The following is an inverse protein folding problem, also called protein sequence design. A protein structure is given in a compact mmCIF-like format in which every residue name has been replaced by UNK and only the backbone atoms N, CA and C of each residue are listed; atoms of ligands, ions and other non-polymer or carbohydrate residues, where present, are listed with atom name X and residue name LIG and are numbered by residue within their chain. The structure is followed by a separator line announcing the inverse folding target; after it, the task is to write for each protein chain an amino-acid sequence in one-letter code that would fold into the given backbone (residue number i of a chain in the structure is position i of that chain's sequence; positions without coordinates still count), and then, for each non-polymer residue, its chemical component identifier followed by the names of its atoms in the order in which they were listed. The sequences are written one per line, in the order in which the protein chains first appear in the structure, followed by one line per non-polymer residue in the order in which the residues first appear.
data_IF_509819466763
#
_entry.id   IF_509819466763
#
_cell.length_a   1.000
_cell.length_b   1.000
_cell.length_c   1.000
_cell.angle_alpha   90.00
_cell.angle_beta   90.00
_cell.angle_gamma   90.00
#
_symmetry.space_group_name_H-M   'P 1'
#
loop_
_entity.id
_entity.type
_entity.pdbx_description
1 polymer ?
#
# COMPACT_ATOMS: atom_id res chain seq x y z
N UNK A 1 -1.49 8.80 -27.92
CA UNK A 1 -2.03 8.51 -27.07
C UNK A 1 -2.43 7.01 -26.94
N UNK A 2 -3.13 7.11 -24.91
CA UNK A 2 -2.70 5.89 -24.49
C UNK A 2 -3.78 5.69 -23.92
N UNK A 3 -3.93 4.41 -23.24
CA UNK A 3 -5.56 3.69 -22.18
C UNK A 3 -5.86 5.24 -21.61
N UNK A 4 -5.17 6.01 -21.38
CA UNK A 4 -5.77 7.32 -20.45
C UNK A 4 -6.42 8.37 -21.18
N UNK A 5 -6.25 8.71 -21.83
CA UNK A 5 -7.33 9.75 -23.10
C UNK A 5 -6.89 10.76 -22.69
N UNK A 6 -5.60 11.16 -22.13
CA UNK A 6 -5.52 12.73 -21.80
C UNK A 6 -5.51 13.57 -22.28
N UNK A 7 -5.36 13.62 -23.68
CA UNK A 7 -5.49 14.11 -24.78
C UNK A 7 -6.67 14.74 -25.17
N UNK A 8 -7.78 13.83 -24.21
CA UNK A 8 -9.75 14.63 -24.84
C UNK A 8 -10.16 15.08 -23.62
N UNK A 9 -9.14 15.18 -22.38
CA UNK A 9 -9.89 15.91 -21.08
C UNK A 9 -9.74 17.79 -21.33
N UNK A 10 -11.09 18.24 -21.37
CA UNK A 10 -11.00 19.62 -21.67
C UNK A 10 -10.03 20.53 -20.18
N UNK A 11 -8.46 19.89 -20.12
CA UNK A 11 -7.81 20.10 -19.54
C UNK A 11 -6.45 20.69 -19.77
N UNK A 12 -5.92 21.77 -19.16
CA UNK A 12 -4.88 22.51 -19.64
C UNK A 12 -3.76 21.67 -18.98
N UNK A 13 -2.38 21.83 -19.81
CA UNK A 13 -1.30 21.49 -19.06
C UNK A 13 -1.26 21.62 -17.83
N UNK A 14 -0.84 23.26 -17.31
CA UNK A 14 -1.22 23.46 -16.13
C UNK A 14 -1.87 23.10 -15.40
N UNK A 15 -3.13 22.64 -15.18
CA UNK A 15 -4.13 21.84 -14.23
C UNK A 15 -3.62 20.52 -14.05
N UNK A 16 -2.99 19.84 -15.31
CA UNK A 16 -2.84 18.88 -15.51
C UNK A 16 -1.94 18.66 -14.19
N UNK A 17 -0.48 19.29 -14.28
CA UNK A 17 0.22 19.22 -13.36
C UNK A 17 0.18 19.21 -12.09
N UNK A 18 -0.99 19.95 -11.89
CA UNK A 18 -1.09 20.43 -10.34
C UNK A 18 -1.90 19.31 -9.83
N UNK A 19 -2.95 18.49 -10.74
CA UNK A 19 -3.48 17.12 -10.02
C UNK A 19 -2.72 16.58 -10.11
N UNK A 20 -1.76 16.13 -10.34
CA UNK A 20 -0.42 15.41 -10.72
C UNK A 20 0.15 15.78 -9.70
N UNK A 21 0.55 16.49 -8.78
CA UNK A 21 1.13 17.19 -8.09
C UNK A 21 0.39 16.87 -6.67
N UNK A 22 -0.64 17.08 -6.58
CA UNK A 22 -1.60 16.84 -5.60
C UNK A 22 -2.35 15.52 -5.45
N UNK A 23 -2.16 14.64 -6.43
CA UNK A 23 -2.88 13.01 -6.12
C UNK A 23 -1.57 12.62 -5.62
N UNK A 24 -0.24 12.69 -6.51
CA UNK A 24 1.06 11.91 -6.13
C UNK A 24 1.37 12.12 -4.30
N UNK A 25 1.21 13.64 -4.07
CA UNK A 25 1.33 14.10 -2.74
C UNK A 25 0.50 13.58 -1.60
N UNK A 26 -0.88 13.43 -1.84
CA UNK A 26 -1.64 12.66 -1.34
C UNK A 26 -1.49 10.98 -0.93
N UNK A 27 -1.01 10.57 -2.14
CA UNK A 27 -1.32 9.21 -2.19
C UNK A 27 -0.03 8.50 -1.65
N UNK A 28 1.42 9.43 -1.60
CA UNK A 28 2.56 8.94 -0.81
C UNK A 28 2.52 9.55 0.79
N UNK A 29 1.67 10.56 0.86
CA UNK A 29 1.09 10.83 2.56
C UNK A 29 0.84 9.49 2.98
N UNK A 30 0.02 8.75 2.32
CA UNK A 30 -1.24 8.01 3.17
C UNK A 30 -0.57 6.09 2.71
N UNK A 31 0.43 6.15 1.52
CA UNK A 31 0.67 4.43 1.74
C UNK A 31 1.81 4.45 2.95
N UNK A 32 1.15 3.10 3.19
CA UNK A 32 2.66 2.47 4.12
C UNK A 32 3.28 1.18 3.77
N UNK A 33 2.94 0.55 2.62
CA UNK A 33 3.28 -0.25 2.45
C UNK A 33 4.02 -0.52 1.87
N UNK A 34 4.05 0.09 0.40
CA UNK A 34 5.28 0.35 -0.14
C UNK A 34 6.62 1.07 0.45
N UNK A 35 6.81 1.50 1.70
CA UNK A 35 8.13 1.80 2.25
C UNK A 35 8.66 0.29 2.85
N UNK A 36 8.07 -0.74 2.99
CA UNK A 36 7.86 -2.16 3.43
C UNK A 36 8.26 -3.19 2.82
N UNK A 37 7.34 -3.50 1.73
CA UNK A 37 7.56 -4.57 1.07
C UNK A 37 8.45 -3.65 -0.17
N UNK A 38 8.90 -4.93 -1.09
CA UNK A 38 9.69 -4.92 -2.79
C UNK A 38 8.78 -4.50 -3.67
N UNK A 39 8.81 -3.21 -4.09
CA UNK A 39 7.91 -2.78 -5.50
C UNK A 39 8.84 -2.82 -6.60
N UNK A 40 8.16 -4.10 -7.49
CA UNK A 40 8.97 -3.80 -8.92
C UNK A 40 8.68 -2.82 -9.80
N UNK A 41 9.74 -2.47 -10.76
CA UNK A 41 9.34 -1.47 -11.72
C UNK A 41 8.23 -2.56 -12.48
N UNK A 42 7.39 -1.40 -12.96
CA UNK A 42 6.23 -1.74 -13.66
C UNK A 42 6.56 -2.20 -14.97
N UNK A 43 5.65 -3.90 -14.85
CA UNK A 43 5.63 -4.50 -16.24
C UNK A 43 4.81 -4.22 -17.52
N UNK A 44 4.21 -3.15 -17.21
CA UNK A 44 3.56 -2.71 -18.62
C UNK A 44 2.08 -3.15 -18.41
N UNK A 45 1.27 -2.55 -19.39
CA UNK A 45 -0.16 -2.92 -19.49
C UNK A 45 -0.55 -4.33 -20.33
N UNK A 46 0.38 -4.78 -20.58
CA UNK A 46 0.33 -6.19 -21.02
C UNK A 46 0.49 -7.80 -20.11
N UNK A 47 0.92 -6.83 -19.16
CA UNK A 47 1.22 -8.23 -17.69
C UNK A 47 -0.18 -8.79 -17.68
N UNK A 48 -0.46 -9.68 -17.17
CA UNK A 48 -1.83 -10.22 -16.82
C UNK A 48 -1.66 -10.99 -15.20
N UNK A 49 -0.32 -11.44 -14.93
CA UNK A 49 -0.33 -12.32 -14.25
C UNK A 49 1.44 -12.76 -14.07
N UNK A 50 1.78 -13.09 -12.26
CA UNK A 50 2.76 -13.26 -11.84
C UNK A 50 2.26 -14.94 -11.67
N UNK A 51 4.03 -15.62 -12.59
CA UNK A 51 4.55 -17.26 -12.12
C UNK A 51 4.52 -17.61 -11.05
N UNK A 52 4.23 -18.41 -10.02
CA UNK A 52 4.77 -18.71 -8.95
C UNK A 52 5.76 -19.95 -9.41
N UNK A 53 6.12 -20.30 -10.00
CA UNK A 53 6.88 -20.89 -9.76
C UNK A 53 6.39 -22.96 -9.69
N UNK A 54 5.42 -22.73 -9.22
CA UNK A 54 4.64 -24.04 -9.18
C UNK A 54 3.76 -24.91 -10.00
N UNK A 55 3.19 -25.67 -9.78
CA UNK A 55 2.29 -26.99 -10.83
C UNK A 55 1.34 -26.96 -10.16
N UNK A 56 0.19 -27.33 -10.50
CA UNK A 56 -1.06 -27.79 -10.11
C UNK A 56 -1.31 -28.51 -11.32
N UNK A 57 -1.69 -30.04 -10.36
CA UNK A 57 -1.85 -31.15 -11.20
C UNK A 57 -3.33 -31.25 -11.72
N UNK A 58 -3.28 -31.93 -12.82
CA UNK A 58 -4.44 -31.40 -13.84
C UNK A 58 -4.77 -33.09 -14.25
N UNK A 59 -6.52 -32.84 -14.76
CA UNK A 59 -6.52 -34.92 -15.76
C UNK A 59 -5.68 -34.75 -16.90
N UNK A 60 -5.25 -35.83 -16.75
CA UNK A 60 -4.47 -36.28 -18.18
C UNK A 60 -5.26 -36.43 -19.53
N UNK A 61 -4.83 -36.26 -20.46
CA UNK A 61 -5.79 -35.82 -21.96
C UNK A 61 -5.61 -37.11 -22.60
N UNK A 62 -5.15 -37.97 -22.48
CA UNK A 62 -5.24 -39.26 -22.45
C UNK A 62 -4.42 -40.89 -21.85
N UNK A 63 -4.11 -41.67 -21.60
CA UNK A 63 -3.84 -42.82 -21.04
C UNK A 63 -2.27 -42.72 -21.76
N UNK A 64 -1.00 -42.58 -20.16
CA UNK A 64 0.38 -42.65 -20.51
C UNK A 64 0.81 -40.75 -20.56
N UNK A 65 -0.41 -40.25 -20.27
CA UNK A 65 0.19 -38.32 -20.39
C UNK A 65 -0.38 -38.14 -18.88
N UNK A 66 0.95 -37.28 -18.56
CA UNK A 66 0.42 -36.73 -17.16
C UNK A 66 0.87 -35.20 -17.63
N UNK A 67 -0.45 -34.17 -17.14
CA UNK A 67 -0.56 -32.92 -17.16
C UNK A 67 -0.61 -31.87 -15.84
N UNK A 68 -0.07 -30.60 -15.82
CA UNK A 68 0.05 -29.89 -15.14
C UNK A 68 -0.17 -28.31 -15.69
N UNK A 69 -0.81 -27.63 -14.65
CA UNK A 69 -0.94 -26.32 -15.29
C UNK A 69 0.30 -25.86 -14.11
N UNK A 70 0.41 -24.22 -15.00
CA UNK A 70 1.31 -23.27 -14.22
C UNK A 70 0.46 -22.48 -13.23
N UNK A 71 1.10 -22.43 -12.15
CA UNK A 71 0.49 -21.65 -10.92
C UNK A 71 0.64 -20.19 -10.95
N UNK A 72 -0.28 -18.89 -11.11
CA UNK A 72 0.54 -17.44 -11.06
C UNK A 72 -1.08 -16.96 -10.68
N UNK A 73 -0.27 -15.72 -10.24
CA UNK A 73 -1.10 -14.76 -9.36
C UNK A 73 -1.66 -13.59 -10.47
N UNK A 74 -2.59 -13.62 -10.87
CA UNK A 74 -3.09 -12.48 -11.29
C UNK A 74 -3.04 -10.96 -11.53
N UNK A 75 -3.07 -10.21 -12.20
CA UNK A 75 -2.72 -8.83 -11.57
C UNK A 75 -4.49 -8.38 -11.60
N UNK A 76 -4.39 -7.17 -10.22
CA UNK A 76 -5.49 -6.49 -10.39
C UNK A 76 -5.46 -5.13 -10.71
N UNK A 77 -6.57 -4.98 -11.30
CA UNK A 77 -6.83 -3.06 -11.82
C UNK A 77 -7.68 -2.63 -10.64
N UNK A 78 -7.09 -1.80 -10.26
CA UNK A 78 -8.06 -0.81 -9.22
C UNK A 78 -7.92 0.49 -9.90
N UNK A 79 -9.59 1.08 -9.59
CA UNK A 79 -9.58 2.69 -10.09
C UNK A 79 -10.29 3.31 -9.48
N UNK A 80 -10.36 4.63 -9.24
CA UNK A 80 -10.88 5.29 -8.60
C UNK A 80 -11.77 6.45 -9.03
N UNK A 81 -13.11 6.51 -9.46
CA UNK A 81 -13.25 7.40 -10.75
C UNK A 81 -13.63 9.26 -9.50
N UNK A 82 -13.43 9.90 -9.80
CA UNK A 82 -13.58 11.53 -9.39
C UNK A 82 -14.04 12.39 -10.28
N UNK A 83 -14.52 13.68 -9.88
CA UNK A 83 -14.80 14.44 -10.34
C UNK A 83 -14.53 15.82 -10.43
N UNK A 84 -14.34 17.02 -11.43
CA UNK A 84 -13.68 18.26 -11.31
C UNK A 84 -14.75 19.64 -11.75
N UNK A 85 -14.46 20.42 -11.36
CA UNK A 85 -15.56 21.68 -11.65
C UNK A 85 -14.67 21.74 -12.76
N UNK A 86 -15.06 22.08 -13.95
CA UNK A 86 -14.23 23.04 -15.20
C UNK A 86 -14.18 24.40 -14.65
N UNK A 87 -14.74 25.21 -13.53
CA UNK A 87 -14.34 26.46 -13.20
C UNK A 87 -12.81 26.11 -12.74
N UNK A 88 -12.91 25.32 -11.64
CA UNK A 88 -11.76 25.25 -10.88
C UNK A 88 -10.51 25.05 -11.90
N UNK A 89 -10.76 23.92 -13.06
CA UNK A 89 -9.69 24.15 -13.76
C UNK A 89 -9.22 24.97 -14.16
N UNK A 90 -10.05 25.92 -15.13
CA UNK A 90 -9.94 27.04 -15.73
C UNK A 90 -9.12 27.86 -15.05
N UNK A 91 -9.82 28.11 -13.79
CA UNK A 91 -8.86 29.16 -12.80
C UNK A 91 -7.60 28.86 -12.65
N UNK A 92 -7.26 27.63 -12.85
CA UNK A 92 -5.15 27.48 -12.66
C UNK A 92 -4.58 28.71 -13.77
N UNK A 93 -5.59 28.71 -14.90
CA UNK A 93 -5.01 29.51 -16.14
C UNK A 93 -4.71 30.71 -15.89
N UNK A 94 -5.94 31.17 -15.20
CA UNK A 94 -5.78 32.88 -14.76
C UNK A 94 -5.06 32.85 -13.44
N UNK A 95 -3.96 31.81 -12.85
CA UNK A 95 -3.01 32.23 -11.84
C UNK A 95 -3.77 31.73 -10.57
N UNK A 96 -5.07 31.09 -10.54
CA UNK A 96 -5.45 30.35 -9.27
C UNK A 96 -4.55 29.95 -8.44
N UNK A 97 -4.38 30.10 -7.24
CA UNK A 97 -3.20 29.17 -6.28
C UNK A 97 -3.84 28.09 -5.16
N UNK A 98 -5.56 27.87 -5.20
CA UNK A 98 -6.18 27.61 -4.55
C UNK A 98 -7.02 26.51 -5.02
N UNK A 99 -7.09 25.71 -6.11
CA UNK A 99 -7.79 25.10 -6.99
C UNK A 99 -8.68 23.93 -6.17
N UNK A 100 -9.94 23.74 -5.76
CA UNK A 100 -10.61 23.44 -5.33
C UNK A 100 -9.92 21.18 -5.87
N UNK A 101 -9.20 20.49 -5.60
CA UNK A 101 -8.64 19.90 -5.67
C UNK A 101 -8.72 18.40 -4.18
N UNK A 102 -10.03 18.78 -3.90
CA UNK A 102 -10.47 17.78 -2.69
C UNK A 102 -10.61 16.52 -3.45
N UNK A 103 -11.79 16.55 -4.07
CA UNK A 103 -12.02 15.29 -5.07
C UNK A 103 -10.76 14.20 -5.75
N UNK A 104 -9.64 14.77 -6.22
CA UNK A 104 -8.36 13.84 -6.22
C UNK A 104 -7.92 13.58 -5.18
N UNK A 105 -7.58 14.69 -3.91
CA UNK A 105 -7.19 14.18 -2.04
C UNK A 105 -7.81 12.87 -1.85
N UNK A 106 -9.39 13.09 -2.32
CA UNK A 106 -10.32 11.85 -1.69
C UNK A 106 -9.80 10.79 -2.49
N UNK A 107 -9.63 10.47 -3.83
CA UNK A 107 -9.50 9.50 -4.69
C UNK A 107 -8.22 8.87 -4.20
N UNK A 108 -7.04 9.69 -4.09
CA UNK A 108 -5.85 9.20 -4.16
C UNK A 108 -5.67 8.40 -2.64
N UNK A 109 -5.92 9.06 -1.94
CA UNK A 109 -6.30 8.63 -0.75
C UNK A 109 -7.26 6.94 -0.45
N UNK A 110 -8.12 6.77 -0.88
CA UNK A 110 -9.21 6.30 -1.31
C UNK A 110 -8.32 4.92 -2.07
N UNK A 111 -7.77 5.15 -3.33
CA UNK A 111 -6.28 3.99 -3.60
C UNK A 111 -5.62 3.31 -2.56
N UNK A 112 -5.01 4.85 -1.99
CA UNK A 112 -3.59 4.44 -1.18
C UNK A 112 -4.26 3.03 -0.06
N UNK A 113 -5.53 3.75 0.65
CA UNK A 113 -5.86 2.71 1.37
C UNK A 113 -6.23 1.20 0.81
N UNK A 114 -6.96 1.26 -0.27
CA UNK A 114 -7.10 -0.11 -0.75
C UNK A 114 -5.38 -0.75 -0.99
N UNK A 115 -5.02 -0.47 -1.41
CA UNK A 115 -3.35 -1.06 -1.48
C UNK A 115 -3.29 -1.34 -0.21
N UNK A 116 -2.91 -0.85 0.60
CA UNK A 116 -2.27 -0.90 1.95
C UNK A 116 -3.47 -2.08 2.44
N UNK A 117 -4.40 -1.96 2.46
CA UNK A 117 -5.38 -3.24 3.04
C UNK A 117 -5.13 -4.49 2.28
N UNK A 118 -5.14 -4.34 0.86
CA UNK A 118 -4.80 -5.84 0.11
C UNK A 118 -3.67 -6.05 0.84
N UNK A 119 -2.07 -5.38 0.80
CA UNK A 119 -0.97 -5.91 1.11
C UNK A 119 -1.22 -6.44 2.83
N UNK A 120 -2.09 -5.66 3.66
CA UNK A 120 -1.56 -6.04 4.88
C UNK A 120 -3.19 -7.69 5.23
N UNK A 121 -4.20 -6.78 4.89
CA UNK A 121 -5.35 -7.99 5.34
C UNK A 121 -5.21 -8.49 3.94
N UNK A 122 -5.22 -8.45 2.90
CA UNK A 122 -5.36 -9.30 1.72
C UNK A 122 -6.66 -9.17 0.86
N UNK A 123 -6.87 -9.23 -0.08
CA UNK A 123 -7.67 -9.79 -1.11
C UNK A 123 -8.25 -11.08 -1.74
N UNK A 124 -8.81 -11.84 -1.16
CA UNK A 124 -9.46 -13.13 -1.61
C UNK A 124 -10.34 -13.04 -2.90
N UNK A 125 -10.82 -11.96 -3.17
CA UNK A 125 -11.35 -12.14 -4.59
C UNK A 125 -10.17 -11.74 -5.84
N UNK A 126 -9.38 -11.08 -5.62
CA UNK A 126 -8.10 -11.60 -6.34
C UNK A 126 -6.71 -12.16 -5.82
N UNK A 127 -7.01 -13.31 -5.66
CA UNK A 127 -6.74 -14.29 -4.92
C UNK A 127 -4.99 -13.78 -4.27
N UNK A 128 -5.26 -12.90 -3.42
CA UNK A 128 -4.40 -12.29 -2.87
C UNK A 128 -3.91 -12.35 -1.48
N UNK A 129 -3.25 -13.09 -0.58
CA UNK A 129 -3.16 -13.41 0.50
C UNK A 129 -2.39 -11.88 1.42
N UNK A 130 -3.09 -11.54 2.70
CA UNK A 130 -2.40 -10.65 2.84
C UNK A 130 -0.90 -11.06 4.26
N UNK A 131 -0.08 -10.15 4.21
CA UNK A 131 0.72 -10.45 5.22
C UNK A 131 0.15 -10.93 6.74
N UNK A 132 -1.06 -10.24 7.41
CA UNK A 132 -1.75 -10.98 8.56
C UNK A 132 -2.28 -12.36 8.41
N UNK A 133 -2.36 -12.70 7.19
CA UNK A 133 -2.70 -14.43 6.88
C UNK A 133 -1.84 -14.94 7.00
N UNK A 134 -0.83 -14.93 5.98
CA UNK A 134 0.35 -15.70 5.62
C UNK A 134 1.55 -15.69 6.65
N UNK A 135 1.32 -14.55 7.74
CA UNK A 135 2.50 -15.13 9.32
C UNK A 135 2.15 -16.27 9.39
N UNK A 136 2.87 -17.20 9.53
CA UNK A 136 3.08 -18.05 11.31
C UNK A 136 3.79 -17.96 12.05
N UNK A 137 3.61 -16.65 12.45
CA UNK A 137 4.45 -15.79 14.30
C UNK A 137 2.95 -16.09 14.80
N UNK A 138 2.75 -15.66 15.75
CA UNK A 138 1.49 -15.91 17.21
C UNK A 138 1.31 -14.85 16.87
N UNK A 139 0.11 -13.79 16.96
CA UNK A 139 -0.49 -12.78 16.90
C UNK A 139 -0.57 -12.14 18.13
N UNK A 140 0.00 -10.99 18.51
CA UNK A 140 0.17 -10.86 19.76
C UNK A 140 -1.15 -9.56 19.93
N UNK A 141 -1.70 -9.59 21.08
CA UNK A 141 -2.52 -8.61 21.13
C UNK A 141 -1.97 -7.20 21.60
N UNK A 142 -2.37 -6.21 20.88
CA UNK A 142 -2.30 -4.55 21.29
C UNK A 142 -2.77 -4.34 22.31
N UNK A 143 -1.75 -4.12 23.49
CA UNK A 143 -2.00 -3.44 25.03
C UNK A 143 -2.83 -2.20 24.62
N UNK A 144 -4.29 -2.37 25.48
CA UNK A 144 -5.09 -0.82 25.64
C UNK A 144 -4.13 -0.04 26.69
N UNK A 145 -3.50 0.14 27.28
CA UNK A 145 -2.66 1.02 27.96
C UNK A 145 -0.99 1.45 26.74
N UNK A 146 -0.63 2.73 26.13
CA UNK A 146 0.30 2.33 25.50
C UNK A 146 1.61 2.25 25.93
N UNK A 147 1.68 2.43 27.43
CA UNK A 147 2.95 2.11 27.87
C UNK A 147 3.57 0.34 27.77
N UNK A 148 2.56 -0.57 27.52
CA UNK A 148 2.84 -1.78 27.23
C UNK A 148 3.55 -2.12 25.75
N UNK A 149 3.14 -0.58 25.03
CA UNK A 149 3.49 -1.26 22.98
C UNK A 149 4.62 -1.47 23.10
N UNK A 150 5.59 -1.07 24.10
CA UNK A 150 7.17 -1.56 23.62
C UNK A 150 7.98 -3.15 23.82
N UNK A 151 6.74 -3.19 24.79
CA UNK A 151 6.95 -4.57 25.69
C UNK A 151 6.28 -5.61 24.49
N UNK A 152 5.22 -5.27 23.77
CA UNK A 152 4.65 -6.23 22.58
C UNK A 152 5.43 -6.07 21.32
N UNK A 153 6.06 -4.82 21.20
CA UNK A 153 7.26 -4.61 19.93
C UNK A 153 8.59 -5.63 20.15
N UNK A 154 9.17 -5.48 21.46
CA UNK A 154 10.37 -6.25 21.88
C UNK A 154 9.66 -7.74 21.89
N UNK A 155 8.57 -7.90 22.17
CA UNK A 155 8.41 -9.79 22.43
C UNK A 155 8.40 -10.04 20.41
N UNK A 156 7.69 -9.41 19.80
CA UNK A 156 7.52 -9.42 17.86
C UNK A 156 8.58 -9.57 17.67
N UNK A 157 9.86 -8.49 18.18
CA UNK A 157 11.48 -8.50 17.52
C UNK A 157 11.81 -9.95 18.02
N UNK A 158 11.52 -10.32 18.95
CA UNK A 158 12.76 -11.35 19.64
C UNK A 158 11.68 -12.46 18.97
N UNK A 159 10.21 -12.86 18.66
CA UNK A 159 9.44 -13.81 17.41
C UNK A 159 10.26 -14.08 16.14
N UNK A 160 10.46 -12.75 15.71
CA UNK A 160 11.65 -12.50 14.26
C UNK A 160 12.84 -13.20 14.51
N UNK A 161 13.19 -12.70 15.34
CA UNK A 161 14.94 -13.08 15.40
C UNK A 161 14.87 -14.91 15.74
N UNK A 162 13.87 -15.43 16.51
CA UNK A 162 13.76 -16.56 17.14
C UNK A 162 13.27 -17.65 15.34
N UNK A 163 12.91 -16.98 14.84
CA UNK A 163 12.64 -17.33 13.72
C UNK A 163 13.43 -17.75 12.63
N UNK A 164 14.76 -16.58 13.12
CA UNK A 164 16.20 -16.30 11.93
C UNK A 164 15.71 -15.73 10.84
N UNK A 165 14.95 -14.82 11.44
CA UNK A 165 14.42 -13.45 9.90
C UNK A 165 15.52 -12.67 10.90
N UNK A 166 16.42 -11.92 10.07
CA UNK A 166 17.49 -10.93 10.15
C UNK A 166 16.70 -9.65 9.65
N UNK A 167 17.14 -8.37 10.58
CA UNK A 167 16.57 -7.21 10.21
C UNK A 167 17.03 -6.41 8.75
N UNK A 168 17.28 -5.07 8.54
CA UNK A 168 16.44 -4.87 9.42
C UNK A 168 14.54 -4.45 9.97
N UNK A 169 14.20 -4.39 11.17
CA UNK A 169 12.95 -4.55 11.28
C UNK A 169 12.40 -3.13 11.05
N UNK A 170 11.16 -2.71 10.73
CA UNK A 170 10.10 -2.04 10.74
C UNK A 170 8.70 -2.06 11.49
N UNK A 171 8.62 -0.77 12.04
CA UNK A 171 6.63 -1.48 13.24
C UNK A 171 6.64 -0.25 12.08
N UNK A 172 4.80 -0.62 11.41
CA UNK A 172 3.66 -0.31 11.27
C UNK A 172 2.91 0.09 12.16
N UNK A 173 2.51 1.01 12.33
CA UNK A 173 1.17 1.52 13.50
C UNK A 173 -0.02 2.07 12.75
N UNK A 174 -1.19 1.77 12.83
CA UNK A 174 -2.21 1.94 12.65
C UNK A 174 -2.53 3.89 13.13
N UNK A 175 -3.53 4.17 12.88
CA UNK A 175 -3.67 6.14 13.07
C UNK A 175 -3.43 5.97 14.61
N UNK A 176 -4.83 5.36 15.21
CA UNK A 176 -4.86 5.49 16.17
C UNK A 176 -3.95 5.03 17.34
N UNK A 177 -3.08 3.72 16.91
CA UNK A 177 -1.71 3.44 17.90
C UNK A 177 -0.59 4.26 17.96
N UNK A 178 -0.68 5.11 16.67
CA UNK A 178 0.38 5.76 16.21
C UNK A 178 0.20 7.09 17.02
N UNK A 179 -1.16 7.79 16.85
CA UNK A 179 -0.78 8.80 17.50
C UNK A 179 -1.12 8.65 19.65
N UNK A 180 -1.30 7.39 19.53
CA UNK A 180 -1.15 6.99 21.44
C UNK A 180 0.13 7.03 21.87
N UNK A 181 0.71 6.48 20.79
CA UNK A 181 2.27 6.09 20.91
C UNK A 181 3.02 7.66 21.02
N UNK A 182 2.50 8.64 20.28
CA UNK A 182 3.22 10.18 19.69
C UNK A 182 2.87 11.31 21.12
N UNK A 183 1.72 10.32 21.42
CA UNK A 183 1.29 11.67 23.16
C UNK A 183 1.21 10.82 23.97
N UNK A 184 1.75 9.71 24.08
CA UNK A 184 1.90 8.76 25.56
C UNK A 184 3.32 9.43 26.26
N UNK A 185 3.18 9.25 27.41
CA UNK A 185 5.51 9.30 27.85
C UNK A 185 4.60 8.55 29.42
N UNK A 186 5.95 7.79 29.51
CA UNK A 186 6.08 7.16 30.55
C UNK A 186 7.11 7.67 31.38
N UNK A 187 6.96 7.84 32.80
CA UNK A 187 7.47 8.62 33.62
C UNK A 187 8.12 9.86 33.10
N UNK A 188 7.77 10.91 32.01
CA UNK A 188 8.28 12.12 31.31
C UNK A 188 9.09 11.56 30.51
N UNK A 189 9.26 10.11 29.68
CA UNK A 189 9.89 9.54 28.91
C UNK A 189 8.99 8.60 27.68
N UNK A 190 9.23 9.85 26.15
CA UNK A 190 7.66 10.00 25.36
C UNK A 190 8.15 8.17 25.02
N UNK A 191 6.90 7.83 24.51
CA UNK A 191 7.20 6.22 23.88
C UNK A 191 7.34 6.10 22.67
N UNK A 192 7.30 7.01 22.07
CA UNK A 192 7.62 7.27 20.33
C UNK A 192 9.34 7.34 20.56
N UNK A 193 9.89 8.01 21.53
CA UNK A 193 11.25 7.48 21.38
C UNK A 193 11.94 6.24 21.81
N UNK A 194 11.02 5.40 22.98
CA UNK A 194 11.98 4.30 23.22
C UNK A 194 11.72 3.62 22.00
N UNK A 195 10.66 3.34 21.25
CA UNK A 195 10.48 2.58 20.23
C UNK A 195 11.43 2.74 18.87
N UNK A 196 11.52 4.56 18.94
CA UNK A 196 12.51 4.22 17.44
C UNK A 196 13.95 4.30 17.95
N UNK A 197 14.54 3.81 19.41
CA UNK A 197 15.79 2.79 19.77
C UNK A 197 15.54 1.40 19.72
N UNK A 198 14.04 1.10 19.47
CA UNK A 198 14.07 -0.73 20.25
C UNK A 198 14.51 -0.98 18.32
N UNK A 199 13.80 0.17 17.69
CA UNK A 199 13.51 -0.73 15.91
C UNK A 199 14.55 0.10 15.60
N UNK A 200 15.69 -0.89 14.64
CA UNK A 200 16.87 -0.49 13.96
C UNK A 200 16.14 0.13 12.33
N UNK A 201 15.18 0.24 11.97
CA UNK A 201 14.32 0.78 10.79
C UNK A 201 13.10 1.64 11.54
N UNK A 202 12.18 1.96 10.51
CA UNK A 202 11.65 2.94 10.51
C UNK A 202 9.91 2.24 11.76
N UNK A 203 9.46 3.83 12.41
CA UNK A 203 8.03 3.83 12.82
C UNK A 203 7.49 4.09 11.89
N UNK A 204 6.44 3.53 11.15
CA UNK A 204 5.53 3.85 9.98
C UNK A 204 4.03 4.12 10.17
N UNK A 205 3.71 5.34 10.19
CA UNK A 205 2.38 5.58 10.34
C UNK A 205 1.45 4.51 9.40
N UNK A 206 0.49 4.19 9.59
CA UNK A 206 -0.27 3.34 8.46
C UNK A 206 -1.27 3.35 9.00
N UNK A 207 -2.19 4.40 8.35
CA UNK A 207 -3.61 4.82 8.50
C UNK A 207 -5.02 3.68 7.83
N UNK A 208 -4.26 2.89 7.01
CA UNK A 208 -5.04 2.13 6.53
C UNK A 208 -5.44 0.48 7.16
N UNK A 209 -4.26 0.17 8.21
CA UNK A 209 -4.10 -0.55 8.80
C UNK A 209 -4.95 -0.76 9.91
N UNK A 210 -5.74 -1.55 10.52
CA UNK A 210 -5.86 -1.70 12.08
C UNK A 210 -5.01 -2.62 13.10
N UNK A 211 -4.34 -2.08 14.02
CA UNK A 211 -3.39 -2.34 15.13
C UNK A 211 -2.10 -1.90 14.81
N UNK A 212 -1.50 -2.97 14.87
CA UNK A 212 -0.01 -2.96 14.06
C UNK A 212 0.72 -4.08 13.57
N UNK A 213 1.98 -3.75 13.29
CA UNK A 213 2.56 -4.88 12.35
C UNK A 213 4.26 -4.46 12.15
N UNK A 214 4.89 -5.56 12.78
CA UNK A 214 6.27 -5.53 12.61
C UNK A 214 6.75 -6.85 11.77
N UNK A 215 7.84 -6.16 11.08
CA UNK A 215 8.31 -7.01 10.09
C UNK A 215 9.55 -6.72 9.56
N UNK A 216 10.31 -7.64 8.70
CA UNK A 216 11.79 -7.42 8.64
C UNK A 216 11.71 -6.61 7.31
N UNK A 217 12.70 -5.66 6.57
CA UNK A 217 12.74 -5.14 5.48
C UNK A 217 13.82 -5.35 4.67
N UNK A 218 14.63 -7.05 5.05
CA UNK A 218 16.02 -7.12 4.01
C UNK A 218 15.80 -7.48 2.98
N UNK A 219 14.77 -7.68 2.52
CA UNK A 219 14.12 -7.68 1.31
C UNK A 219 13.82 -9.15 0.64
N UNK A 220 12.94 -9.56 -0.33
CA UNK A 220 12.61 -10.69 -0.66
C UNK A 220 11.92 -11.78 0.04
N UNK A 221 11.32 -10.68 0.88
CA UNK A 221 10.15 -11.85 2.17
C UNK A 221 8.49 -11.10 1.14
N UNK A 222 8.14 -9.79 0.75
CA UNK A 222 7.14 -9.76 0.55
C UNK A 222 7.01 -8.84 -0.66
N UNK A 223 6.27 -8.67 -1.94
CA UNK A 223 6.90 -8.81 -2.86
C UNK A 223 5.37 -8.17 -3.62
N UNK A 224 5.27 -6.79 -4.13
CA UNK A 224 4.20 -5.95 -4.79
C UNK A 224 4.96 -5.67 -6.08
N UNK A 225 4.11 -6.53 -7.20
CA UNK A 225 4.18 -6.45 -8.78
C UNK A 225 3.27 -5.56 -9.26
N UNK A 226 3.73 -4.52 -9.96
CA UNK A 226 3.32 -3.38 -10.61
C UNK A 226 3.11 -3.87 -12.24
N UNK A 227 2.05 -4.22 -12.50
CA UNK A 227 2.05 -4.21 -14.07
C UNK A 227 1.69 -2.63 -14.48
N UNK A 228 0.67 -1.38 -14.03
CA UNK A 228 1.13 -0.07 -14.13
C UNK A 228 0.69 0.36 -13.07
N UNK A 229 2.12 1.67 -12.75
CA UNK A 229 1.85 2.55 -11.44
C UNK A 229 0.85 3.27 -11.75
N UNK A 230 0.21 4.00 -10.39
CA UNK A 230 -0.62 4.77 -9.98
C UNK A 230 -0.80 5.87 -11.15
N UNK A 231 -1.96 5.87 -12.41
CA UNK A 231 -1.68 7.22 -13.23
C UNK A 231 -3.60 7.53 -13.15
N UNK A 232 -3.28 9.19 -13.83
CA UNK A 232 -5.05 9.81 -13.91
C UNK A 232 -4.87 9.11 -15.26
N UNK A 233 -6.36 8.72 -15.33
CA UNK A 233 -7.02 8.91 -16.76
C UNK A 233 -8.54 9.94 -16.80
N UNK A 234 -8.83 9.89 -18.12
CA UNK A 234 -9.83 10.39 -18.39
C UNK A 234 -11.42 9.75 -18.71
N UNK A 235 -12.19 9.82 -18.66
CA UNK A 235 -13.46 8.84 -18.75
C UNK A 235 -14.65 9.78 -19.35
N UNK A 236 -14.73 11.14 -19.16
CA UNK A 236 -15.91 11.81 -19.90
C UNK A 236 -16.27 13.24 -19.12
N UNK A 237 -16.98 14.24 -19.72
CA UNK A 237 -16.89 15.54 -19.32
C UNK A 237 -18.51 15.72 -19.51
N UNK A 238 -19.68 16.60 -19.14
CA UNK A 238 -20.26 17.55 -19.79
C UNK A 238 -20.14 18.90 -20.29
N UNK A 239 -21.21 19.33 -21.48
CA UNK A 239 -21.16 20.53 -21.72
C UNK A 239 -21.16 21.65 -20.91
#
# INVERSE_FOLDING_TARGET
MNNLYRDLAPVTEAAWADIEQEATRTFKRHIAGRRVVDVSEPAGPTAAAVGTGRLTGIGAPGDGVEAHLRDSKPLVRLRVPFTLSRAEIDDVERGSQDPDWDPVKAAAKKLAFAEDRIIFDGYPAASVEGIRSASSNPALPLPQDPRGIPDVISQALSALRLAGVDGPYSVLLSADAYTKVAETSDHGYPILEHLNRLVDGDIIWAPAIDGAFVLTTRGGDFDLRLGTDVAIGYLSHDA
#
